data_IF_722087240038
#
_entry.id   IF_722087240038
#
_cell.length_a   1.000
_cell.length_b   1.000
_cell.length_c   1.000
_cell.angle_alpha   90.00
_cell.angle_beta   90.00
_cell.angle_gamma   90.00
#
_symmetry.space_group_name_H-M   'P 1'
#
loop_
_entity.id
_entity.type
_entity.pdbx_description
1 polymer ?
#
# COMPACT_ATOMS: atom_id res chain seq x y z
N UNK A 1 8.34 19.84 -6.52
CA UNK A 1 8.50 18.75 -7.21
C UNK A 1 7.89 17.43 -6.82
N UNK A 2 6.65 17.00 -7.59
CA UNK A 2 5.66 15.97 -6.96
C UNK A 2 6.84 14.97 -7.69
N UNK A 3 7.47 14.16 -6.33
CA UNK A 3 8.37 13.08 -7.02
C UNK A 3 7.28 12.34 -7.24
N UNK A 4 7.26 11.69 -8.81
CA UNK A 4 6.34 10.35 -8.97
C UNK A 4 6.72 9.37 -8.47
N UNK A 5 6.32 8.41 -7.88
CA UNK A 5 6.94 6.91 -7.72
C UNK A 5 8.52 6.88 -8.62
N UNK A 6 9.66 6.89 -7.56
CA UNK A 6 10.51 7.02 -8.20
C UNK A 6 10.60 5.47 -8.28
N UNK A 7 11.64 5.39 -9.56
CA UNK A 7 11.92 4.19 -10.46
C UNK A 7 12.07 3.17 -9.73
N UNK A 8 12.82 3.37 -8.15
CA UNK A 8 12.97 2.11 -7.19
C UNK A 8 11.93 1.53 -6.80
N UNK A 9 10.67 2.87 -6.17
CA UNK A 9 9.53 2.62 -5.58
C UNK A 9 8.75 1.61 -6.74
N UNK A 10 8.61 1.83 -7.94
CA UNK A 10 8.40 1.01 -8.92
C UNK A 10 8.69 -0.55 -9.38
N UNK A 11 10.10 -0.17 -9.42
CA UNK A 11 10.44 -1.97 -9.05
C UNK A 11 10.69 -2.80 -7.82
N UNK A 12 10.14 -2.27 -6.38
CA UNK A 12 9.69 -2.80 -5.44
C UNK A 12 7.95 -3.18 -5.89
N UNK A 13 7.23 -2.40 -6.46
CA UNK A 13 6.05 -2.68 -6.58
C UNK A 13 5.66 -3.93 -7.70
N UNK A 14 6.47 -3.46 -8.57
CA UNK A 14 6.50 -4.55 -9.55
C UNK A 14 6.78 -6.05 -8.87
N UNK A 15 8.09 -6.13 -8.35
CA UNK A 15 8.39 -7.44 -7.12
C UNK A 15 7.45 -7.90 -6.88
N UNK A 16 6.58 -7.20 -6.05
CA UNK A 16 5.65 -7.32 -5.29
C UNK A 16 4.30 -7.84 -6.15
N UNK A 17 3.91 -7.00 -6.68
CA UNK A 17 2.96 -7.76 -7.74
C UNK A 17 3.06 -9.24 -8.31
N UNK A 18 4.42 -9.69 -9.13
CA UNK A 18 4.67 -10.59 -9.43
C UNK A 18 4.57 -11.42 -8.25
N UNK A 19 5.12 -11.38 -7.29
CA UNK A 19 4.83 -12.16 -6.14
C UNK A 19 3.30 -12.19 -5.68
N UNK A 20 2.69 -11.95 -5.81
CA UNK A 20 1.44 -11.77 -5.39
C UNK A 20 0.48 -12.45 -6.53
N UNK A 21 0.82 -12.33 -8.08
CA UNK A 21 0.43 -13.40 -9.00
C UNK A 21 0.52 -14.49 -8.81
N UNK A 22 1.94 -14.85 -8.49
CA UNK A 22 2.23 -16.27 -8.27
C UNK A 22 1.76 -16.61 -6.72
N UNK A 23 1.34 -15.96 -5.92
CA UNK A 23 0.43 -16.29 -4.70
C UNK A 23 -1.20 -16.31 -4.61
N UNK A 24 -1.70 -16.38 -5.93
CA UNK A 24 -3.05 -16.32 -6.29
C UNK A 24 -3.40 -17.49 -6.81
N UNK A 25 -3.18 -18.33 -5.96
CA UNK A 25 -3.44 -20.14 -6.33
C UNK A 25 -4.38 -20.15 -5.19
N UNK A 26 -4.57 -19.40 -4.34
CA UNK A 26 -5.73 -20.58 -3.55
C UNK A 26 -6.68 -19.58 -2.68
N UNK A 27 -6.98 -18.43 -3.40
CA UNK A 27 -8.19 -17.35 -3.34
C UNK A 27 -8.37 -17.07 -1.96
N UNK A 28 -7.66 -17.42 -0.67
CA UNK A 28 -7.42 -17.13 0.55
C UNK A 28 -6.60 -15.59 0.79
N UNK A 29 -6.16 -14.91 -0.17
CA UNK A 29 -4.56 -14.13 0.13
C UNK A 29 -6.02 -12.88 -0.15
N UNK A 30 -4.84 -11.74 0.22
CA UNK A 30 -5.10 -10.25 0.55
C UNK A 30 -5.49 -9.99 -0.53
N UNK A 31 -6.36 -9.05 -1.26
CA UNK A 31 -6.67 -8.21 -2.51
C UNK A 31 -5.20 -7.39 -2.61
N UNK A 32 -5.15 -7.35 -3.80
CA UNK A 32 -4.25 -6.22 -4.63
C UNK A 32 -3.68 -5.38 -4.40
N UNK A 33 -5.34 -4.40 -3.92
CA UNK A 33 -5.21 -3.15 -3.31
C UNK A 33 -4.86 -3.08 -2.03
N UNK A 34 -5.59 -4.19 -0.88
CA UNK A 34 -4.45 -4.20 0.34
C UNK A 34 -2.92 -4.28 0.36
N UNK A 35 -2.56 -5.05 -0.49
CA UNK A 35 -1.05 -5.35 -0.52
C UNK A 35 -0.58 -4.30 -1.20
N UNK A 36 -0.97 -3.42 -2.09
CA UNK A 36 -0.42 -2.30 -3.01
C UNK A 36 -0.10 -1.38 -1.81
N UNK A 37 -1.04 -0.77 -0.84
CA UNK A 37 -1.36 0.19 0.49
C UNK A 37 -0.28 -0.13 0.91
N UNK A 38 0.16 -1.55 1.73
CA UNK A 38 1.03 -2.39 3.12
C UNK A 38 2.62 -1.89 2.02
N UNK A 39 2.96 -2.25 0.74
CA UNK A 39 3.76 -1.92 0.17
C UNK A 39 4.23 -0.23 0.44
N UNK A 40 2.91 0.22 -0.41
CA UNK A 40 3.08 1.86 -0.24
C UNK A 40 3.44 2.31 0.92
N UNK A 41 2.61 1.67 2.02
CA UNK A 41 3.35 2.77 3.54
C UNK A 41 4.79 2.19 3.95
N UNK A 42 4.97 0.51 3.57
CA UNK A 42 6.39 0.47 4.21
C UNK A 42 7.42 1.57 3.45
N UNK A 43 6.90 2.01 2.47
CA UNK A 43 8.32 2.66 1.45
C UNK A 43 7.61 3.96 1.53
N UNK A 44 7.12 4.81 2.84
CA UNK A 44 7.04 6.24 3.05
C UNK A 44 5.99 6.98 1.67
N UNK A 45 5.09 5.73 0.74
CA UNK A 45 4.29 6.58 -0.46
C UNK A 45 3.25 7.54 -0.19
N UNK A 46 3.15 8.77 -0.63
CA UNK A 46 2.03 8.75 -1.09
C UNK A 46 0.89 8.20 -1.92
N UNK A 47 -0.22 8.21 -0.84
CA UNK A 47 -1.91 8.03 -1.13
C UNK A 47 -2.01 7.76 -2.68
N UNK A 48 -1.71 9.60 -2.92
CA UNK A 48 -2.11 9.98 -4.33
C UNK A 48 -1.02 9.21 -5.44
N UNK A 49 0.05 9.20 -5.27
CA UNK A 49 0.56 8.38 -5.98
C UNK A 49 0.46 7.24 -6.35
N UNK A 50 0.33 6.35 -5.58
CA UNK A 50 0.13 5.03 -5.34
C UNK A 50 -1.33 4.88 -5.89
N UNK A 51 -2.39 5.42 -5.60
CA UNK A 51 -3.73 5.39 -6.33
C UNK A 51 -3.58 5.92 -7.87
N UNK A 52 -2.79 6.80 -7.59
CA UNK A 52 -2.77 7.32 -9.46
C UNK A 52 -2.59 6.28 -9.99
N UNK A 53 -1.35 5.69 -9.96
CA UNK A 53 -0.59 3.85 -10.60
C UNK A 53 -1.23 3.02 -10.54
N UNK A 54 -1.88 2.40 -9.21
CA UNK A 54 -2.76 1.63 -9.56
C UNK A 54 -4.38 1.71 -10.17
N UNK A 55 -4.60 2.84 -10.40
CA UNK A 55 -5.92 3.20 -11.71
C UNK A 55 -5.26 2.91 -12.83
N UNK A 56 -3.92 3.67 -12.89
CA UNK A 56 -3.45 4.05 -14.70
C UNK A 56 -2.93 2.61 -15.03
N UNK A 57 -2.56 1.33 -14.28
CA UNK A 57 -2.31 0.24 -14.35
C UNK A 57 -3.88 -0.97 -14.28
N UNK A 58 -4.36 -0.59 -13.98
CA UNK A 58 -5.87 -0.93 -13.86
C UNK A 58 -6.56 -1.95 -12.95
N UNK A 59 -5.46 -1.58 -11.36
CA UNK A 59 -5.66 -2.80 -10.37
C UNK A 59 -6.93 -2.42 -9.48
N UNK A 60 -7.54 -0.56 -9.35
CA UNK A 60 -8.40 -0.40 -8.72
C UNK A 60 -8.53 1.15 -9.27
N UNK A 61 -9.92 1.31 -9.42
CA UNK A 61 -10.28 3.07 -8.83
C UNK A 61 -9.49 3.54 -7.62
N UNK A 62 -9.09 4.96 -7.83
CA UNK A 62 -8.59 5.93 -6.70
C UNK A 62 -10.08 5.80 -5.51
N UNK A 63 -10.65 5.97 -5.41
CA UNK A 63 -12.08 6.18 -4.59
C UNK A 63 -11.81 4.00 -3.90
N UNK A 64 -11.37 3.27 -4.67
CA UNK A 64 -11.41 2.12 -4.17
C UNK A 64 -10.30 1.86 -3.38
N UNK A 65 -8.96 2.17 -3.44
CA UNK A 65 -7.77 2.78 -2.46
C UNK A 65 -8.21 3.50 -1.60
N UNK A 66 -8.90 4.53 -1.43
CA UNK A 66 -9.44 5.41 -0.35
C UNK A 66 -10.03 4.81 0.85
N UNK A 67 -10.86 3.75 0.35
CA UNK A 67 -11.90 3.31 0.92
C UNK A 67 -10.91 2.15 2.00
N UNK A 68 -10.26 1.07 1.29
CA UNK A 68 -9.39 0.18 1.49
C UNK A 68 -8.52 0.45 2.64
N UNK A 69 -7.64 2.00 2.69
CA UNK A 69 -6.76 2.86 3.15
C UNK A 69 -7.60 3.09 4.55
N UNK A 70 -8.71 3.81 4.55
CA UNK A 70 -9.57 3.43 5.40
C UNK A 70 -9.89 2.53 6.41
N UNK A 71 -10.20 1.34 6.19
CA UNK A 71 -9.83 0.25 6.44
C UNK A 71 -9.05 -0.29 7.61
N UNK A 72 -7.73 -0.26 6.34
CA UNK A 72 -6.30 -0.75 7.29
C UNK A 72 -5.97 -0.05 8.03
N UNK A 73 -6.47 1.52 7.46
CA UNK A 73 -6.24 2.06 9.19
C UNK A 73 -7.00 2.21 10.67
N UNK A 74 -8.42 1.66 10.00
CA UNK A 74 -9.10 0.97 11.74
C UNK A 74 -8.98 -0.13 11.85
N UNK A 75 -8.29 -0.83 11.07
CA UNK A 75 -7.57 -2.24 11.68
C UNK A 75 -5.49 -1.80 12.37
N UNK A 76 -5.29 -0.75 12.01
CA UNK A 76 -3.79 -0.28 12.92
C UNK A 76 -2.63 -0.58 11.75
N UNK A 77 -3.61 -1.41 10.74
CA UNK A 77 -2.32 -2.06 9.86
C UNK A 77 -1.35 -0.77 8.91
N UNK A 78 -2.12 0.27 8.84
CA UNK A 78 -1.16 1.39 8.35
C UNK A 78 -1.57 2.50 9.18
N UNK A 79 -1.07 3.98 8.90
CA UNK A 79 -1.06 4.81 9.25
C UNK A 79 -1.03 6.00 8.48
N UNK A 80 -1.26 7.24 8.21
CA UNK A 80 -0.78 8.70 7.70
C UNK A 80 -0.27 9.78 8.32
N UNK A 81 0.65 10.18 7.49
CA UNK A 81 1.52 11.65 7.70
C UNK A 81 0.72 12.35 6.94
N UNK A 82 0.50 13.80 6.90
CA UNK A 82 0.14 15.04 6.31
C UNK A 82 1.70 15.35 5.65
N UNK A 83 1.48 15.67 4.56
CA UNK A 83 2.70 16.15 3.88
C UNK A 83 2.32 17.26 3.42
N UNK A 84 2.90 18.73 3.62
CA UNK A 84 2.71 19.76 3.23
C UNK A 84 3.04 19.73 1.36
N UNK A 85 1.98 20.81 0.59
CA UNK A 85 2.55 20.98 -0.48
C UNK A 85 2.37 22.55 -1.27
N UNK A 86 2.19 23.09 -2.01
CA UNK A 86 2.70 24.70 -1.99
C UNK A 86 1.14 25.14 -2.72
N UNK A 87 0.12 24.43 -3.58
CA UNK A 87 -1.28 25.14 -3.21
C UNK A 87 -1.65 23.27 -2.81
N UNK A 88 -3.43 23.61 -2.32
CA UNK A 88 -3.93 22.79 -2.16
C UNK A 88 -3.61 22.03 -0.69
N UNK A 89 -4.67 21.01 -0.96
CA UNK A 89 -4.51 20.10 0.70
C UNK A 89 -3.63 19.41 0.90
N UNK A 90 -3.11 19.27 2.10
CA UNK A 90 -1.66 18.27 2.54
C UNK A 90 -2.25 16.99 1.40
N UNK A 91 -0.90 16.04 1.31
CA UNK A 91 -1.36 15.14 1.05
C UNK A 91 -0.88 14.10 2.17
N UNK A 92 -1.42 12.66 1.89
CA UNK A 92 -1.11 11.48 2.96
C UNK A 92 0.00 10.68 2.36
N UNK A 93 1.30 10.92 3.37
CA UNK A 93 2.15 10.08 3.24
C UNK A 93 1.83 8.53 4.09
N UNK A 94 2.13 7.46 3.55
CA UNK A 94 1.28 6.25 3.93
C UNK A 94 2.52 5.72 4.89
N UNK A 95 2.05 5.10 5.81
CA UNK A 95 3.25 5.04 6.97
C UNK A 95 2.45 3.22 7.42
N UNK A 96 3.17 2.39 8.11
CA UNK A 96 3.25 1.04 8.65
C UNK A 96 2.51 1.37 9.98
N UNK A 97 1.73 1.11 10.25
CA UNK A 97 0.45 1.28 11.70
C UNK A 97 1.35 0.67 13.06
N UNK A 98 1.35 -0.81 12.74
CA UNK A 98 2.12 -1.53 13.80
C UNK A 98 3.36 -2.18 13.38
N UNK A 99 3.90 -2.25 14.72
CA UNK A 99 5.39 -2.69 14.82
C UNK A 99 5.74 -4.00 14.71
N UNK A 100 4.81 -4.86 14.18
CA UNK A 100 4.83 -6.22 13.26
C UNK A 100 5.09 -6.34 11.99
N UNK A 101 4.81 -5.45 11.42
CA UNK A 101 4.84 -5.30 10.06
C UNK A 101 6.24 -4.53 9.69
N UNK A 102 6.92 -3.84 10.49
CA UNK A 102 8.34 -3.14 10.29
C UNK A 102 9.31 -3.86 10.42
N UNK A 103 9.52 -4.79 10.65
CA UNK A 103 10.70 -6.17 10.25
C UNK A 103 10.49 -6.90 9.58
N UNK A 104 8.82 -7.28 8.80
CA UNK A 104 8.37 -8.01 7.63
C UNK A 104 9.59 -7.79 6.61
N UNK A 105 9.89 -8.80 5.81
CA UNK A 105 10.13 -8.58 4.00
C UNK A 105 8.87 -8.03 3.28
N UNK A 106 9.39 -7.83 2.07
CA UNK A 106 7.95 -7.58 1.10
C UNK A 106 7.57 -9.35 1.02
N UNK A 107 7.45 -9.80 1.10
CA UNK A 107 7.18 -11.36 1.04
C UNK A 107 6.22 -11.82 2.18
N UNK A 108 6.82 -11.24 3.49
CA UNK A 108 6.40 -11.68 4.88
C UNK A 108 5.10 -10.47 5.28
N UNK A 109 5.07 -9.37 4.84
CA UNK A 109 4.03 -8.44 4.96
C UNK A 109 2.90 -8.76 4.64
N UNK A 110 2.78 -9.48 4.03
CA UNK A 110 1.39 -9.87 3.19
C UNK A 110 0.91 -11.03 4.63
N UNK A 111 1.89 -12.10 4.41
CA UNK A 111 1.53 -13.01 5.65
C UNK A 111 1.29 -12.33 6.83
N UNK A 112 1.53 -11.55 7.70
CA UNK A 112 2.01 -10.81 8.36
C UNK A 112 0.62 -10.09 8.75
N UNK A 113 0.19 -9.29 7.89
CA UNK A 113 -1.07 -8.62 7.52
C UNK A 113 -2.48 -9.83 7.30
N UNK A 114 -2.25 -10.54 6.82
CA UNK A 114 -3.60 -11.32 6.75
C UNK A 114 -3.70 -12.15 7.71
N UNK A 115 -2.79 -12.40 8.49
CA UNK A 115 -2.97 -13.19 10.22
C UNK A 115 -3.41 -11.88 11.31
N UNK A 116 -3.12 -10.82 10.82
CA UNK A 116 -4.30 -10.04 11.86
C UNK A 116 -5.52 -9.17 11.27
N UNK A 117 -6.05 -9.46 9.89
CA UNK A 117 -7.05 -9.55 9.81
C UNK A 117 -8.08 -10.62 9.76
N UNK A 118 -7.50 -11.85 9.63
CA UNK A 118 -8.23 -13.05 10.58
C UNK A 118 -8.20 -13.37 11.88
N UNK A 119 -7.93 -11.95 12.35
CA UNK A 119 -7.34 -12.31 14.01
C UNK A 119 -9.67 -11.73 14.60
#
# INVERSE_FOLDING_TARGET
MAADIGDQSREDFDTVLSSLETARGDGDGLDEVTISLLVAAKNDVLLYDISKWGEDVGIASKATFSRTKTRLEELGLIDTEKVPIDVGRPRLRLKLGDERLHGADAEELASVAQSMIAS
#
